data_IF_039898329611
#
_entry.id   IF_039898329611
#
_cell.length_a   1.000
_cell.length_b   1.000
_cell.length_c   1.000
_cell.angle_alpha   90.00
_cell.angle_beta   90.00
_cell.angle_gamma   90.00
#
_symmetry.space_group_name_H-M   'P 1'
#
loop_
_entity.id
_entity.type
_entity.pdbx_description
1 polymer ?
#
# COMPACT_ATOMS: atom_id res chain seq x y z
N UNK A 1 -30.60 -60.62 -16.03
CA UNK A 1 -29.06 -60.38 -17.31
C UNK A 1 -29.05 -59.02 -17.47
N UNK A 2 -30.06 -58.04 -17.93
CA UNK A 2 -30.32 -57.13 -18.22
C UNK A 2 -29.94 -55.81 -16.92
N UNK A 3 -30.23 -56.16 -16.05
CA UNK A 3 -29.95 -55.12 -15.05
C UNK A 3 -28.48 -55.50 -14.22
N UNK A 4 -27.39 -56.10 -14.52
CA UNK A 4 -26.66 -56.59 -13.85
C UNK A 4 -25.65 -55.91 -14.88
N UNK A 5 -25.72 -55.63 -16.41
CA UNK A 5 -24.90 -54.66 -17.22
C UNK A 5 -25.19 -53.23 -17.13
N UNK A 6 -26.11 -52.98 -16.30
CA UNK A 6 -26.51 -51.87 -16.44
C UNK A 6 -26.03 -51.08 -14.98
N UNK A 7 -25.74 -51.67 -14.35
CA UNK A 7 -24.91 -51.49 -12.69
C UNK A 7 -23.40 -51.23 -13.16
N UNK A 8 -23.10 -52.27 -13.84
CA UNK A 8 -21.79 -52.77 -14.38
C UNK A 8 -21.08 -51.20 -15.01
N UNK A 9 -21.77 -50.86 -16.12
CA UNK A 9 -21.45 -49.34 -17.01
C UNK A 9 -21.86 -48.40 -16.33
N UNK A 10 -22.76 -48.03 -15.44
CA UNK A 10 -23.03 -46.99 -14.12
C UNK A 10 -21.70 -46.57 -13.38
N UNK A 11 -21.63 -48.32 -13.14
CA UNK A 11 -19.57 -48.17 -11.96
C UNK A 11 -19.20 -47.22 -12.35
N UNK A 12 -18.61 -47.75 -13.71
CA UNK A 12 -17.47 -47.38 -14.50
C UNK A 12 -17.62 -46.13 -14.58
N UNK A 13 -18.97 -45.77 -15.05
CA UNK A 13 -18.99 -43.72 -15.38
C UNK A 13 -19.03 -43.19 -14.39
N UNK A 14 -19.19 -43.45 -13.33
CA UNK A 14 -18.61 -43.49 -11.80
C UNK A 14 -17.54 -42.95 -11.30
N UNK A 15 -16.72 -44.25 -11.35
CA UNK A 15 -15.10 -44.56 -11.49
C UNK A 15 -14.50 -43.31 -12.17
N UNK A 16 -15.04 -43.24 -13.74
CA UNK A 16 -14.31 -42.36 -14.56
C UNK A 16 -14.47 -41.07 -14.21
N UNK A 17 -16.03 -40.40 -13.77
CA UNK A 17 -16.23 -38.71 -13.09
C UNK A 17 -14.96 -38.36 -11.48
N UNK A 18 -14.77 -39.96 -10.90
CA UNK A 18 -14.16 -39.71 -10.07
C UNK A 18 -12.79 -39.03 -10.16
N UNK A 19 -12.30 -39.82 -11.47
CA UNK A 19 -11.08 -39.98 -11.54
C UNK A 19 -10.74 -38.11 -12.55
N UNK A 20 -11.55 -37.71 -12.77
CA UNK A 20 -12.03 -36.31 -13.68
C UNK A 20 -11.96 -35.68 -12.20
N UNK A 21 -12.79 -35.69 -11.63
CA UNK A 21 -12.81 -35.13 -10.25
C UNK A 21 -11.53 -34.57 -9.53
N UNK A 22 -11.01 -36.03 -9.32
CA UNK A 22 -9.59 -35.58 -8.26
C UNK A 22 -8.47 -34.92 -9.44
N UNK A 23 -8.24 -34.82 -10.39
CA UNK A 23 -7.48 -34.12 -11.67
C UNK A 23 -7.72 -32.43 -11.26
N UNK A 24 -9.40 -32.39 -11.40
CA UNK A 24 -9.54 -30.88 -11.27
C UNK A 24 -9.31 -30.53 -9.79
N UNK A 25 -9.35 -30.82 -9.02
CA UNK A 25 -8.79 -30.83 -7.26
C UNK A 25 -7.09 -30.79 -7.57
N UNK A 26 -6.38 -31.17 -7.90
CA UNK A 26 -4.85 -31.26 -8.65
C UNK A 26 -4.74 -30.19 -9.09
N UNK A 27 -5.53 -29.69 -9.67
CA UNK A 27 -5.38 -28.57 -10.97
C UNK A 27 -6.01 -27.25 -10.45
N UNK A 28 -6.58 -27.26 -9.73
CA UNK A 28 -7.63 -26.37 -8.96
C UNK A 28 -6.38 -26.07 -8.10
N UNK A 29 -6.22 -26.46 -7.16
CA UNK A 29 -5.09 -26.73 -5.78
C UNK A 29 -3.50 -25.73 -6.78
N UNK A 30 -3.18 -26.82 -7.61
CA UNK A 30 -2.19 -25.92 -8.85
C UNK A 30 -2.39 -24.37 -8.79
N UNK A 31 -3.29 -23.97 -9.52
CA UNK A 31 -3.77 -22.76 -10.21
C UNK A 31 -4.05 -21.69 -8.84
N UNK A 32 -4.38 -22.16 -7.66
CA UNK A 32 -4.78 -21.39 -6.28
C UNK A 32 -2.92 -21.02 -6.13
N UNK A 33 -2.29 -21.76 -5.74
CA UNK A 33 -1.05 -21.71 -5.57
C UNK A 33 0.05 -20.64 -6.77
N UNK A 34 -0.41 -20.97 -7.63
CA UNK A 34 0.31 -19.80 -8.47
C UNK A 34 -0.67 -18.45 -8.44
N UNK A 35 -1.94 -18.55 -8.40
CA UNK A 35 -2.16 -17.19 -8.05
C UNK A 35 -2.33 -16.67 -7.13
N UNK A 36 -2.20 -17.26 -5.98
CA UNK A 36 -1.66 -16.31 -4.61
C UNK A 36 0.29 -16.23 -4.95
N UNK A 37 0.95 -16.68 -5.60
CA UNK A 37 2.40 -16.13 -5.55
C UNK A 37 2.20 -15.18 -6.44
N UNK A 38 1.58 -14.98 -7.28
CA UNK A 38 1.53 -13.83 -8.38
C UNK A 38 0.95 -12.64 -7.71
N UNK A 39 -0.30 -12.59 -7.11
CA UNK A 39 -1.21 -12.03 -6.29
C UNK A 39 0.10 -11.38 -5.30
N UNK A 40 1.20 -11.56 -4.45
CA UNK A 40 1.97 -11.35 -3.60
C UNK A 40 3.28 -10.69 -4.82
N UNK A 41 3.82 -11.30 -5.64
CA UNK A 41 4.44 -10.57 -6.54
C UNK A 41 3.84 -8.98 -7.02
N UNK A 42 2.91 -8.97 -7.67
CA UNK A 42 2.57 -7.79 -8.09
C UNK A 42 1.88 -7.04 -6.73
N UNK A 43 1.65 -7.00 -5.62
CA UNK A 43 1.82 -6.52 -4.38
C UNK A 43 3.08 -5.92 -4.00
N UNK A 44 3.91 -6.98 -4.06
CA UNK A 44 5.70 -6.52 -3.50
C UNK A 44 6.27 -5.00 -5.00
N UNK A 45 5.57 -5.01 -6.44
CA UNK A 45 5.41 -4.26 -7.13
C UNK A 45 4.69 -3.14 -6.83
N UNK A 46 3.65 -3.13 -6.68
CA UNK A 46 2.98 -1.83 -6.10
C UNK A 46 3.79 -0.99 -4.88
N UNK A 47 4.10 -1.63 -4.00
CA UNK A 47 5.03 -1.40 -2.81
C UNK A 47 6.07 -0.34 -3.34
N UNK A 48 7.08 -1.36 -3.80
CA UNK A 48 8.40 -1.00 -4.55
C UNK A 48 8.44 0.54 -5.79
N UNK A 49 7.34 0.13 -5.92
CA UNK A 49 6.89 1.28 -6.60
C UNK A 49 6.51 2.78 -6.36
N UNK A 50 5.62 2.73 -4.89
CA UNK A 50 5.02 3.57 -3.96
C UNK A 50 6.58 4.11 -3.26
N UNK A 51 7.30 3.18 -2.62
CA UNK A 51 8.63 3.37 -1.69
C UNK A 51 9.11 4.58 -2.58
N UNK A 52 9.79 3.62 -3.65
CA UNK A 52 10.38 4.94 -4.54
C UNK A 52 9.96 5.96 -4.56
N UNK A 53 8.73 6.20 -5.31
CA UNK A 53 8.38 7.28 -5.25
C UNK A 53 8.34 8.64 -4.03
N UNK A 54 8.06 7.70 -2.63
CA UNK A 54 7.73 8.32 -1.56
C UNK A 54 9.20 8.52 -1.14
N UNK A 55 10.41 7.95 -1.53
CA UNK A 55 11.91 8.03 -1.24
C UNK A 55 12.53 9.34 -1.91
N UNK A 56 11.84 9.46 -3.53
CA UNK A 56 12.28 10.92 -4.07
C UNK A 56 11.45 12.00 -3.57
N UNK A 57 10.23 12.05 -3.38
CA UNK A 57 9.72 13.24 -3.24
C UNK A 57 9.88 13.76 -1.63
N UNK A 58 10.09 12.80 -0.81
CA UNK A 58 10.88 12.52 0.67
C UNK A 58 12.59 13.45 0.17
N UNK A 59 13.40 12.91 -0.57
CA UNK A 59 14.62 13.97 -0.67
C UNK A 59 14.09 15.18 -1.03
N UNK A 60 13.59 15.41 -1.82
CA UNK A 60 13.02 16.98 -2.43
C UNK A 60 12.45 17.67 -0.93
N UNK A 61 11.55 17.00 -0.63
CA UNK A 61 10.86 17.75 0.98
C UNK A 61 11.83 18.42 1.90
N UNK A 62 12.74 17.61 2.12
CA UNK A 62 13.58 17.20 2.80
C UNK A 62 14.97 18.56 2.72
N UNK A 63 15.17 18.40 1.41
CA UNK A 63 16.25 19.49 0.58
C UNK A 63 15.56 20.85 0.60
N UNK A 64 14.41 20.95 0.56
CA UNK A 64 13.41 22.57 0.25
C UNK A 64 13.56 22.71 1.89
N UNK A 65 13.24 21.87 2.76
CA UNK A 65 13.28 22.10 3.94
C UNK A 65 14.51 22.74 4.54
N UNK A 66 15.42 22.08 3.97
CA UNK A 66 16.77 22.21 4.80
C UNK A 66 17.43 23.69 3.92
N UNK A 67 16.86 24.22 2.96
CA UNK A 67 17.56 25.58 2.43
C UNK A 67 16.51 26.52 2.98
N UNK A 68 15.57 26.67 3.00
CA UNK A 68 14.83 27.76 4.24
C UNK A 68 15.08 27.62 5.22
N UNK A 69 15.41 26.36 6.18
CA UNK A 69 16.32 26.70 7.49
C UNK A 69 17.91 27.81 7.44
N UNK A 70 18.58 26.96 6.05
CA UNK A 70 20.04 27.88 5.97
C UNK A 70 19.44 29.25 5.90
N UNK A 71 18.42 29.37 4.87
CA UNK A 71 17.93 31.02 4.54
C UNK A 71 17.59 31.49 6.06
N UNK A 72 16.93 30.80 6.93
CA UNK A 72 16.66 31.92 8.39
C UNK A 72 18.04 32.43 9.01
N UNK A 73 18.74 31.30 8.57
CA UNK A 73 20.23 31.61 9.66
C UNK A 73 20.84 32.40 9.12
N UNK A 74 20.69 32.92 8.03
CA UNK A 74 21.57 34.15 6.71
C UNK A 74 20.57 34.87 6.27
N UNK A 75 21.12 36.22 7.48
CA UNK A 75 19.63 37.41 7.02
C UNK A 75 19.92 38.25 5.64
N UNK A 76 20.78 37.56 4.63
CA UNK A 76 21.03 38.59 3.81
C UNK A 76 20.28 38.44 2.55
N UNK A 77 18.94 37.62 2.49
CA UNK A 77 18.74 37.11 1.48
C UNK A 77 16.64 37.89 1.60
N UNK A 78 16.59 38.58 0.49
CA UNK A 78 15.52 39.01 -0.26
C UNK A 78 14.34 38.11 0.36
N UNK A 79 13.06 38.64 0.46
CA UNK A 79 12.19 38.95 0.86
C UNK A 79 11.34 37.45 -0.40
N UNK A 80 11.19 38.24 -0.98
CA UNK A 80 10.45 37.58 -2.23
C UNK A 80 11.22 35.72 -2.39
N UNK A 81 12.82 35.80 -2.34
CA UNK A 81 12.99 35.01 -2.13
C UNK A 81 12.61 33.65 -1.91
N UNK A 82 12.37 33.92 -0.08
CA UNK A 82 11.63 33.17 0.89
C UNK A 82 10.49 32.90 0.48
N UNK A 83 9.72 33.89 -0.08
CA UNK A 83 8.18 33.36 -0.39
C UNK A 83 8.06 32.06 -1.89
N UNK A 84 8.80 32.54 -2.28
CA UNK A 84 9.24 31.11 -3.68
C UNK A 84 9.48 29.88 -2.95
N UNK A 85 10.82 30.21 -1.97
CA UNK A 85 10.74 28.72 -1.09
C UNK A 85 10.06 28.03 -0.55
N UNK A 86 8.85 28.77 0.27
CA UNK A 86 8.08 28.49 1.26
C UNK A 86 6.62 28.11 0.26
N UNK A 87 6.58 28.12 -1.30
CA UNK A 87 5.39 27.79 -2.00
C UNK A 87 5.92 26.81 -2.88
N UNK A 88 7.33 26.49 -2.84
CA UNK A 88 7.81 25.06 -3.16
C UNK A 88 8.17 23.99 -2.34
N UNK A 89 8.10 24.82 -1.05
CA UNK A 89 7.73 23.50 0.46
C UNK A 89 6.32 23.36 0.49
N UNK A 90 5.48 23.78 0.29
CA UNK A 90 4.08 23.73 0.72
C UNK A 90 3.74 22.48 -0.61
N UNK A 91 4.30 22.50 -1.77
CA UNK A 91 4.24 21.77 -2.66
C UNK A 91 4.60 20.37 -2.43
N UNK A 92 6.22 20.58 -2.57
CA UNK A 92 6.91 19.64 -1.89
C UNK A 92 6.36 18.20 -0.46
N UNK A 93 5.89 19.37 0.32
CA UNK A 93 5.11 18.56 1.84
C UNK A 93 3.69 17.68 1.10
N UNK A 94 3.06 18.57 0.16
CA UNK A 94 1.50 17.85 -0.44
C UNK A 94 2.08 16.99 -1.21
N UNK A 95 3.24 16.99 -2.12
CA UNK A 95 3.12 15.89 -2.85
C UNK A 95 3.91 14.52 -1.93
N UNK A 96 4.62 14.79 -0.84
CA UNK A 96 4.88 13.78 0.17
C UNK A 96 3.91 13.03 0.56
N UNK A 97 2.87 13.90 1.15
CA UNK A 97 1.65 13.31 2.16
C UNK A 97 0.73 12.67 0.91
N UNK A 98 0.99 13.23 -0.30
CA UNK A 98 -0.13 12.45 -1.29
C UNK A 98 0.18 11.26 -1.53
N UNK A 99 1.76 10.97 -2.02
CA UNK A 99 2.48 9.63 -1.76
C UNK A 99 2.19 8.44 -0.52
N UNK A 100 1.98 9.17 1.06
CA UNK A 100 1.95 8.25 2.05
C UNK A 100 0.58 7.96 1.72
N UNK A 101 -0.66 8.89 1.80
CA UNK A 101 -1.52 9.04 1.77
C UNK A 101 -2.39 7.80 0.66
N UNK A 102 -1.63 7.54 -0.53
CA UNK A 102 -1.73 6.37 -1.26
C UNK A 102 -1.15 5.05 -0.64
N UNK A 103 -0.32 4.88 0.29
CA UNK A 103 0.18 3.61 0.39
C UNK A 103 -1.44 3.36 1.46
N UNK A 104 -1.42 4.39 2.50
CA UNK A 104 -2.55 4.00 3.53
C UNK A 104 -3.65 3.52 2.94
N UNK A 105 -4.37 4.41 1.43
CA UNK A 105 -4.51 3.69 0.76
C UNK A 105 -5.18 2.08 0.30
N UNK A 106 -3.60 1.78 0.19
CA UNK A 106 -3.32 -0.11 -0.41
C UNK A 106 -3.72 -0.35 0.62
N UNK A 107 -3.29 -0.12 2.04
CA UNK A 107 -3.28 -0.71 3.04
C UNK A 107 -4.62 -0.60 3.64
N UNK A 108 -5.39 0.35 3.76
CA UNK A 108 -6.99 0.58 3.83
C UNK A 108 -7.79 -0.49 2.86
N UNK A 109 -7.53 -0.42 1.46
CA UNK A 109 -8.19 -1.49 0.99
C UNK A 109 -7.67 -3.09 0.39
N UNK A 110 -6.86 -3.30 1.68
CA UNK A 110 -6.46 -5.15 2.03
C UNK A 110 -5.34 -5.43 0.67
N UNK A 111 -4.80 -4.26 -0.43
CA UNK A 111 -4.07 -4.27 -1.80
C UNK A 111 -2.47 -4.88 -1.02
N UNK A 112 -2.77 -4.46 0.51
CA UNK A 112 -1.30 -4.59 1.13
C UNK A 112 -1.63 -4.86 2.29
N UNK A 113 -0.98 -6.25 3.32
CA UNK A 113 -1.50 -6.90 4.40
C UNK A 113 -0.76 -6.10 5.33
N UNK A 114 -1.86 -5.47 6.08
CA UNK A 114 -1.74 -4.45 7.11
C UNK A 114 -0.47 -4.84 7.98
N UNK A 115 -0.63 -6.09 8.86
CA UNK A 115 0.31 -6.31 10.03
C UNK A 115 1.69 -6.13 9.51
N UNK A 116 2.12 -6.27 7.99
CA UNK A 116 3.97 -6.39 7.00
C UNK A 116 4.09 -5.19 7.52
N UNK A 117 2.82 -4.10 7.06
CA UNK A 117 3.58 -2.53 6.77
C UNK A 117 3.29 -1.91 7.68
N UNK A 118 2.61 -2.41 9.35
CA UNK A 118 2.25 -1.83 10.53
C UNK A 118 3.41 -1.56 11.28
N UNK A 119 4.68 -2.81 11.13
CA UNK A 119 6.40 -2.54 11.81
C UNK A 119 6.76 -1.40 11.18
N UNK A 120 6.58 -0.95 9.57
CA UNK A 120 8.07 -0.51 9.00
C UNK A 120 6.91 1.09 9.28
N UNK A 121 5.78 1.30 9.02
CA UNK A 121 5.53 2.40 8.82
C UNK A 121 4.56 3.44 9.99
N UNK A 122 4.71 2.35 11.60
CA UNK A 122 3.40 2.78 12.19
C UNK A 122 4.17 3.95 12.78
N UNK A 123 6.02 4.44 13.37
CA UNK A 123 5.92 5.43 13.64
C UNK A 123 6.00 6.57 12.59
N UNK A 124 6.45 6.21 11.69
CA UNK A 124 6.46 7.12 10.31
C UNK A 124 5.31 7.71 10.61
N UNK A 125 3.73 7.32 10.28
CA UNK A 125 3.02 7.83 10.52
C UNK A 125 2.40 8.56 11.91
N UNK A 126 2.79 8.03 12.83
CA UNK A 126 2.74 9.03 13.85
C UNK A 126 3.26 10.57 14.15
N UNK A 127 4.75 9.94 13.68
CA UNK A 127 5.30 11.19 13.40
C UNK A 127 5.31 12.09 12.40
N UNK A 128 4.83 11.62 11.43
CA UNK A 128 3.83 12.49 10.24
C UNK A 128 3.06 13.33 10.81
N UNK A 129 1.80 12.35 11.30
CA UNK A 129 0.62 13.31 11.92
C UNK A 129 1.05 14.30 13.40
N UNK A 130 1.72 14.41 14.09
CA UNK A 130 2.41 14.77 15.08
C UNK A 130 3.07 16.44 14.67
N UNK A 131 4.00 15.98 13.99
CA UNK A 131 4.72 17.31 13.51
C UNK A 131 3.83 18.11 12.54
N UNK A 132 2.78 17.41 11.61
CA UNK A 132 2.02 18.54 10.73
C UNK A 132 0.65 18.09 11.11
N UNK A 133 0.56 18.66 12.41
CA UNK A 133 -1.23 18.15 13.57
C UNK A 133 -1.87 18.89 12.35
N UNK A 134 -1.84 20.34 11.78
CA UNK A 134 -2.64 21.57 11.29
C UNK A 134 -2.95 20.32 10.09
N UNK A 135 -2.21 19.82 9.10
CA UNK A 135 -2.65 19.46 8.02
C UNK A 135 -3.33 18.46 8.06
N UNK A 136 -3.74 17.76 9.49
CA UNK A 136 -4.57 16.50 9.98
C UNK A 136 -5.79 16.90 10.93
N UNK A 137 -6.43 18.10 10.46
CA UNK A 137 -7.47 18.27 11.02
C UNK A 137 -8.87 17.69 10.52
N UNK A 138 -10.23 18.07 10.89
CA UNK A 138 -11.39 17.26 10.33
C UNK A 138 -11.20 17.29 9.00
N UNK A 139 -11.18 18.55 8.18
CA UNK A 139 -11.03 18.27 6.64
C UNK A 139 -9.74 18.35 6.30
N UNK A 140 -8.70 17.18 6.42
CA UNK A 140 -7.92 17.05 5.73
C UNK A 140 -7.96 16.34 4.39
N UNK A 141 -7.20 16.17 3.22
CA UNK A 141 -7.68 15.86 2.07
C UNK A 141 -6.87 14.64 2.84
N UNK A 142 -5.74 14.14 3.44
CA UNK A 142 -5.17 13.20 3.53
C UNK A 142 -5.87 12.02 4.61
N UNK A 143 -7.05 11.33 4.06
CA UNK A 143 -7.77 11.06 5.14
C UNK A 143 -7.52 9.45 5.26
N UNK A 144 -6.48 8.57 4.75
CA UNK A 144 -6.23 7.43 4.55
C UNK A 144 -5.02 7.17 5.19
N UNK A 145 -4.27 8.05 5.48
CA UNK A 145 -2.89 8.47 6.28
C UNK A 145 -3.75 8.51 8.14
N UNK A 146 -4.69 9.66 8.13
CA UNK A 146 -5.27 9.57 9.84
C UNK A 146 -5.83 8.03 10.05
N UNK A 147 -6.74 7.67 9.19
CA UNK A 147 -7.56 6.76 9.75
C UNK A 147 -6.76 5.67 9.91
N UNK A 148 -4.85 5.02 8.79
CA UNK A 148 -4.45 4.18 9.41
C UNK A 148 -3.72 4.27 10.50
N UNK A 149 -3.23 5.54 10.74
CA UNK A 149 -2.54 6.19 11.67
C UNK A 149 -3.50 5.74 13.17
N UNK A 150 -4.87 6.36 13.17
CA UNK A 150 -5.90 5.52 14.49
C UNK A 150 -5.60 4.09 14.86
N UNK A 151 -6.25 3.96 13.62
CA UNK A 151 -6.23 2.47 14.00
C UNK A 151 -4.75 1.46 14.50
N UNK A 152 -3.64 1.74 14.44
CA UNK A 152 -2.40 1.72 14.48
C UNK A 152 -2.28 1.82 15.90
N UNK A 153 -2.50 2.65 16.19
CA UNK A 153 -1.96 3.94 17.63
C UNK A 153 -2.87 3.08 18.74
N UNK A 154 -4.02 2.88 18.56
CA UNK A 154 -5.48 1.92 19.04
C UNK A 154 -5.02 0.97 19.63
N UNK A 155 -4.47 0.16 18.86
CA UNK A 155 -4.00 -1.52 18.74
C UNK A 155 -2.36 -1.95 19.58
#
# INVERSE_FOLDING_TARGET
>A
MITYNIDLSTSFISLLGFCIAITQLYNLNKQFKISVENQRRDSLKIVLEIESQMASRKVEFDKIAREIKEYNLNKDISEEKVNILIEYFDTAKENYFNSIDRLCYCINKNYLDDRDWKVEYRNVLKDLVTNYEDDFNAATPYRNIKKINEKWQDE
#
